data_IF_331787561930
#
_entry.id   IF_331787561930
#
_cell.length_a   1.000
_cell.length_b   1.000
_cell.length_c   1.000
_cell.angle_alpha   90.00
_cell.angle_beta   90.00
_cell.angle_gamma   90.00
#
_symmetry.space_group_name_H-M   'P 1'
#
loop_
_entity.id
_entity.type
_entity.pdbx_description
1 polymer ?
2 non-polymer ?
3 non-polymer ?
4 non-polymer ?
5 water ?
#
# COMPACT_ATOMS: atom_id res chain seq x y z
N UNK A 2 10.47 11.53 22.08
CA UNK A 2 11.85 11.43 22.53
C UNK A 2 12.73 10.60 21.59
N UNK A 3 13.90 11.11 21.27
CA UNK A 3 14.88 10.39 20.45
C UNK A 3 14.31 9.90 19.14
N UNK A 4 14.27 8.57 18.96
CA UNK A 4 13.77 7.97 17.73
C UNK A 4 12.26 8.17 17.56
N UNK A 5 11.60 8.62 18.63
CA UNK A 5 10.17 8.94 18.57
C UNK A 5 9.93 10.44 18.44
N UNK A 6 10.96 11.23 18.15
CA UNK A 6 10.77 12.68 17.97
C UNK A 6 10.34 13.03 16.54
N UNK A 7 10.14 14.32 16.27
CA UNK A 7 9.89 14.79 14.91
C UNK A 7 8.46 14.95 14.45
N UNK A 8 7.48 14.63 15.31
CA UNK A 8 6.08 14.75 14.90
C UNK A 8 5.68 16.19 14.59
N UNK A 9 6.54 17.14 14.96
CA UNK A 9 6.30 18.56 14.70
C UNK A 9 6.74 19.01 13.30
N UNK A 10 7.40 18.12 12.57
CA UNK A 10 8.07 18.50 11.32
C UNK A 10 7.20 18.23 10.09
N UNK A 11 7.59 18.80 8.96
CA UNK A 11 6.91 18.57 7.67
C UNK A 11 7.07 17.10 7.26
N UNK A 12 6.21 16.64 6.36
CA UNK A 12 6.25 15.25 5.93
C UNK A 12 7.60 14.89 5.29
N UNK A 13 8.14 15.82 4.50
CA UNK A 13 9.43 15.61 3.85
C UNK A 13 10.52 15.40 4.89
N UNK A 14 10.52 16.23 5.92
CA UNK A 14 11.57 16.08 6.93
C UNK A 14 11.34 14.87 7.83
N UNK A 15 10.08 14.52 8.07
CA UNK A 15 9.82 13.28 8.80
C UNK A 15 10.31 12.06 8.02
N UNK A 16 10.23 12.14 6.68
CA UNK A 16 10.67 11.03 5.83
C UNK A 16 12.19 10.84 5.89
N UNK A 17 12.95 11.93 6.05
CA UNK A 17 14.40 11.81 6.12
C UNK A 17 14.81 11.10 7.40
N UNK A 18 14.14 11.41 8.49
CA UNK A 18 14.41 10.73 9.77
C UNK A 18 14.03 9.25 9.62
N UNK A 19 12.91 9.00 8.95
CA UNK A 19 12.42 7.63 8.81
C UNK A 19 13.33 6.76 7.94
N UNK A 20 13.95 7.38 6.94
CA UNK A 20 14.91 6.68 6.09
C UNK A 20 16.01 6.06 6.92
N UNK A 21 16.51 6.85 7.86
CA UNK A 21 17.59 6.40 8.75
C UNK A 21 17.15 5.24 9.63
N UNK A 22 15.92 5.28 10.13
CA UNK A 22 15.40 4.17 10.91
C UNK A 22 15.31 2.91 10.06
N UNK A 23 14.89 3.06 8.81
CA UNK A 23 14.77 1.91 7.92
C UNK A 23 16.13 1.31 7.60
N UNK A 24 17.17 2.13 7.61
CA UNK A 24 18.49 1.63 7.26
C UNK A 24 19.14 0.85 8.41
N UNK A 25 18.48 0.85 9.58
CA UNK A 25 18.89 0.00 10.71
C UNK A 25 18.49 -1.46 10.47
N UNK A 26 17.49 -1.66 9.63
CA UNK A 26 17.06 -3.02 9.32
C UNK A 26 16.62 -3.11 7.87
N UNK A 27 17.56 -3.43 6.99
CA UNK A 27 17.31 -3.34 5.57
C UNK A 27 17.95 -4.48 4.79
N UNK A 28 18.25 -5.58 5.47
CA UNK A 28 18.89 -6.74 4.85
C UNK A 28 18.01 -7.99 4.96
N UNK A 29 17.71 -8.62 3.83
CA UNK A 29 17.10 -9.95 3.80
C UNK A 29 18.19 -11.01 3.64
N UNK A 30 18.22 -12.00 4.54
CA UNK A 30 19.19 -13.09 4.44
C UNK A 30 18.60 -14.36 3.82
N UNK A 31 19.43 -15.12 3.11
CA UNK A 31 18.97 -16.33 2.41
C UNK A 31 19.79 -17.54 2.79
N UNK A 32 19.21 -18.73 2.68
CA UNK A 32 19.95 -19.97 2.86
C UNK A 32 20.70 -20.33 1.60
N UNK A 33 21.56 -21.35 1.66
CA UNK A 33 22.37 -21.77 0.52
C UNK A 33 21.51 -22.05 -0.71
N UNK A 34 21.85 -21.39 -1.82
CA UNK A 34 21.13 -21.54 -3.10
C UNK A 34 19.69 -21.02 -3.07
N UNK A 35 19.24 -20.50 -1.93
CA UNK A 35 17.84 -20.07 -1.83
C UNK A 35 17.62 -18.60 -2.19
N UNK A 36 16.43 -18.32 -2.73
CA UNK A 36 16.00 -16.94 -2.92
C UNK A 36 14.57 -16.70 -2.49
N UNK A 37 14.08 -17.54 -1.58
CA UNK A 37 12.75 -17.35 -1.01
C UNK A 37 12.82 -16.30 0.12
N UNK A 38 11.74 -15.57 0.34
CA UNK A 38 11.69 -14.60 1.42
C UNK A 38 10.99 -15.22 2.64
N UNK A 39 11.75 -15.45 3.70
CA UNK A 39 11.22 -16.07 4.90
C UNK A 39 10.25 -15.14 5.61
N UNK A 40 9.35 -15.71 6.41
CA UNK A 40 8.33 -14.91 7.08
C UNK A 40 8.97 -14.01 8.13
N UNK A 41 10.18 -14.37 8.54
CA UNK A 41 10.94 -13.57 9.50
C UNK A 41 11.25 -12.17 8.97
N UNK A 42 11.22 -12.02 7.65
CA UNK A 42 11.57 -10.74 7.05
C UNK A 42 10.36 -9.92 6.62
N UNK A 43 9.16 -10.46 6.83
CA UNK A 43 7.97 -9.80 6.29
C UNK A 43 7.73 -8.46 6.94
N UNK A 44 7.85 -8.42 8.27
CA UNK A 44 7.58 -7.18 9.00
C UNK A 44 8.54 -6.08 8.55
N UNK A 45 9.80 -6.48 8.38
CA UNK A 45 10.85 -5.60 7.89
C UNK A 45 10.51 -5.00 6.54
N UNK A 46 10.15 -5.86 5.59
CA UNK A 46 9.84 -5.46 4.22
C UNK A 46 8.55 -4.64 4.18
N UNK A 47 7.60 -4.96 5.06
CA UNK A 47 6.36 -4.17 5.13
C UNK A 47 6.64 -2.72 5.52
N UNK A 48 7.63 -2.51 6.39
CA UNK A 48 7.95 -1.15 6.82
C UNK A 48 8.55 -0.38 5.66
N UNK A 49 9.42 -1.05 4.89
CA UNK A 49 10.00 -0.44 3.70
C UNK A 49 8.91 -0.12 2.69
N UNK A 50 8.00 -1.06 2.47
CA UNK A 50 6.93 -0.82 1.51
C UNK A 50 6.05 0.35 1.92
N UNK A 51 5.71 0.43 3.21
CA UNK A 51 4.83 1.51 3.65
C UNK A 51 5.50 2.87 3.43
N UNK A 52 6.81 2.92 3.64
CA UNK A 52 7.56 4.15 3.43
C UNK A 52 7.53 4.51 1.95
N UNK A 53 7.80 3.54 1.09
CA UNK A 53 7.86 3.81 -0.34
C UNK A 53 6.53 4.32 -0.89
N UNK A 54 5.42 3.75 -0.41
CA UNK A 54 4.10 4.17 -0.88
C UNK A 54 3.77 5.60 -0.46
N UNK A 55 4.28 6.00 0.70
CA UNK A 55 4.01 7.33 1.26
C UNK A 55 4.93 8.37 0.67
N UNK A 56 6.00 7.92 0.05
CA UNK A 56 6.99 8.82 -0.52
C UNK A 56 7.32 8.45 -1.96
N UNK A 57 6.41 8.77 -2.89
CA UNK A 57 6.48 8.33 -4.28
C UNK A 57 7.73 8.81 -4.99
N UNK A 58 8.33 9.90 -4.51
CA UNK A 58 9.56 10.45 -5.08
C UNK A 58 10.82 9.71 -4.66
N UNK A 59 10.75 8.93 -3.59
CA UNK A 59 11.91 8.23 -3.07
C UNK A 59 12.08 6.86 -3.71
N UNK A 60 13.27 6.62 -4.26
CA UNK A 60 13.55 5.39 -4.98
C UNK A 60 14.39 4.44 -4.13
N UNK A 61 14.22 3.14 -4.34
CA UNK A 61 15.08 2.16 -3.67
C UNK A 61 15.78 1.29 -4.70
N UNK A 62 17.03 0.91 -4.39
CA UNK A 62 17.75 -0.07 -5.19
C UNK A 62 17.91 -1.31 -4.31
N UNK A 63 17.46 -2.45 -4.80
CA UNK A 63 17.67 -3.70 -4.09
C UNK A 63 18.94 -4.32 -4.66
N UNK A 64 19.99 -4.43 -3.83
CA UNK A 64 21.23 -5.06 -4.26
C UNK A 64 21.21 -6.53 -3.86
N UNK A 65 21.41 -7.42 -4.83
CA UNK A 65 21.45 -8.84 -4.57
C UNK A 65 22.88 -9.33 -4.51
N UNK A 66 23.17 -10.18 -3.53
CA UNK A 66 24.52 -10.71 -3.33
C UNK A 66 24.44 -12.22 -3.23
N UNK A 67 25.56 -12.88 -3.45
CA UNK A 67 25.60 -14.32 -3.29
C UNK A 67 26.98 -14.73 -2.79
N UNK A 68 27.04 -15.92 -2.22
CA UNK A 68 28.33 -16.50 -1.87
C UNK A 68 28.12 -17.99 -1.88
N UNK A 69 28.10 -18.54 -3.09
CA UNK A 69 27.75 -19.93 -3.31
C UNK A 69 28.83 -20.58 -4.18
N UNK A 70 29.12 -21.83 -3.90
CA UNK A 70 30.09 -22.56 -4.70
C UNK A 70 29.60 -22.61 -6.13
N UNK A 71 30.51 -22.42 -7.10
CA UNK A 71 30.13 -22.30 -8.49
C UNK A 71 30.70 -21.06 -9.18
N UNK A 72 30.40 -20.90 -10.46
CA UNK A 72 30.95 -19.82 -11.28
C UNK A 72 30.51 -18.45 -10.76
N UNK A 73 31.29 -17.41 -11.07
CA UNK A 73 30.87 -16.04 -10.74
C UNK A 73 29.56 -15.71 -11.42
N UNK A 74 29.39 -16.23 -12.63
CA UNK A 74 28.17 -16.00 -13.41
C UNK A 74 26.95 -16.56 -12.69
N UNK A 75 27.10 -17.72 -12.07
CA UNK A 75 26.02 -18.33 -11.29
C UNK A 75 25.70 -17.44 -10.09
N UNK A 76 26.73 -16.99 -9.41
CA UNK A 76 26.52 -16.08 -8.29
C UNK A 76 25.79 -14.82 -8.68
N UNK A 77 26.12 -14.27 -9.85
CA UNK A 77 25.40 -13.09 -10.36
C UNK A 77 23.93 -13.44 -10.62
N UNK A 78 23.69 -14.61 -11.24
CA UNK A 78 22.31 -15.00 -11.53
C UNK A 78 21.47 -15.16 -10.27
N UNK A 79 22.05 -15.79 -9.25
CA UNK A 79 21.34 -16.00 -7.98
C UNK A 79 21.13 -14.69 -7.25
N UNK A 80 22.12 -13.80 -7.31
CA UNK A 80 21.95 -12.49 -6.69
C UNK A 80 20.79 -11.75 -7.33
N UNK A 81 20.65 -11.89 -8.65
CA UNK A 81 19.52 -11.30 -9.34
C UNK A 81 18.17 -11.88 -8.92
N UNK A 82 18.10 -13.20 -8.75
CA UNK A 82 16.85 -13.80 -8.29
C UNK A 82 16.52 -13.36 -6.87
N UNK A 83 17.54 -13.13 -6.04
CA UNK A 83 17.31 -12.64 -4.68
C UNK A 83 16.75 -11.22 -4.70
N UNK A 84 17.39 -10.34 -5.46
CA UNK A 84 16.93 -8.96 -5.54
C UNK A 84 15.53 -8.90 -6.15
N UNK A 85 15.29 -9.70 -7.17
CA UNK A 85 13.98 -9.70 -7.82
C UNK A 85 12.89 -10.19 -6.89
N UNK A 86 13.23 -11.14 -6.01
CA UNK A 86 12.24 -11.66 -5.08
C UNK A 86 11.78 -10.54 -4.14
N UNK A 87 12.72 -9.71 -3.71
CA UNK A 87 12.41 -8.56 -2.87
C UNK A 87 11.57 -7.54 -3.63
N UNK A 88 11.95 -7.23 -4.85
CA UNK A 88 11.17 -6.29 -5.68
C UNK A 88 9.71 -6.76 -5.83
N UNK A 89 9.53 -8.04 -6.11
CA UNK A 89 8.19 -8.59 -6.26
C UNK A 89 7.42 -8.53 -4.95
N UNK A 90 8.09 -8.81 -3.83
CA UNK A 90 7.42 -8.69 -2.54
C UNK A 90 6.93 -7.25 -2.30
N UNK A 91 7.80 -6.28 -2.56
CA UNK A 91 7.41 -4.87 -2.40
C UNK A 91 6.25 -4.47 -3.31
N UNK A 92 6.29 -4.91 -4.57
CA UNK A 92 5.20 -4.63 -5.49
C UNK A 92 3.89 -5.26 -5.02
N UNK A 93 3.98 -6.44 -4.40
CA UNK A 93 2.79 -7.09 -3.87
C UNK A 93 2.19 -6.32 -2.71
N UNK A 94 3.02 -5.47 -2.11
CA UNK A 94 2.58 -4.59 -1.03
C UNK A 94 2.21 -3.20 -1.55
N UNK A 95 2.08 -3.08 -2.87
CA UNK A 95 1.60 -1.84 -3.45
C UNK A 95 2.62 -0.79 -3.88
N UNK A 96 3.91 -1.12 -3.81
CA UNK A 96 4.92 -0.16 -4.24
C UNK A 96 5.00 -0.13 -5.77
N UNK A 97 5.04 1.06 -6.34
CA UNK A 97 5.11 1.19 -7.79
C UNK A 97 6.42 0.62 -8.32
N UNK A 98 6.34 -0.07 -9.45
CA UNK A 98 7.51 -0.72 -10.04
C UNK A 98 8.61 0.29 -10.33
N UNK A 99 8.22 1.50 -10.72
CA UNK A 99 9.19 2.53 -11.09
C UNK A 99 9.99 3.11 -9.92
N UNK A 100 9.56 2.80 -8.70
CA UNK A 100 10.31 3.22 -7.51
C UNK A 100 11.38 2.21 -7.10
N UNK A 101 11.39 1.05 -7.75
CA UNK A 101 12.32 -0.04 -7.36
C UNK A 101 13.19 -0.48 -8.54
N UNK A 102 14.51 -0.44 -8.37
CA UNK A 102 15.40 -1.06 -9.35
C UNK A 102 16.19 -2.14 -8.63
N UNK A 103 16.79 -3.04 -9.39
CA UNK A 103 17.59 -4.09 -8.78
C UNK A 103 18.96 -4.15 -9.44
N UNK A 104 19.96 -4.56 -8.67
CA UNK A 104 21.30 -4.77 -9.21
C UNK A 104 21.85 -6.02 -8.54
N UNK A 105 22.50 -6.89 -9.31
CA UNK A 105 23.14 -8.04 -8.70
C UNK A 105 24.64 -7.85 -8.71
N UNK A 106 25.24 -8.11 -7.55
CA UNK A 106 26.69 -8.00 -7.40
C UNK A 106 27.34 -9.37 -7.26
N UNK A 107 26.54 -10.44 -7.17
CA UNK A 107 27.13 -11.76 -7.05
C UNK A 107 28.08 -11.83 -5.86
N UNK A 108 29.31 -12.30 -6.09
CA UNK A 108 30.32 -12.41 -5.03
C UNK A 108 31.22 -11.17 -4.90
N UNK A 109 30.91 -10.11 -5.64
CA UNK A 109 31.87 -9.02 -5.85
C UNK A 109 32.04 -8.03 -4.69
N UNK A 110 31.04 -7.97 -3.80
CA UNK A 110 31.05 -7.01 -2.70
C UNK A 110 30.63 -7.67 -1.38
N UNK A 111 31.52 -8.50 -0.80
CA UNK A 111 31.13 -9.23 0.41
C UNK A 111 30.99 -8.34 1.63
N UNK A 112 30.07 -8.69 2.52
CA UNK A 112 29.94 -8.02 3.81
C UNK A 112 31.03 -8.52 4.76
N UNK A 113 31.34 -9.81 4.65
CA UNK A 113 32.25 -10.50 5.55
C UNK A 113 33.31 -11.25 4.74
N UNK A 114 34.57 -11.12 5.15
CA UNK A 114 35.62 -11.84 4.47
C UNK A 114 35.93 -13.18 5.12
N UNK A 115 36.49 -14.09 4.33
CA UNK A 115 36.76 -15.44 4.80
C UNK A 115 36.19 -16.47 3.85
N UNK A 116 36.67 -17.70 4.00
CA UNK A 116 36.40 -18.77 3.04
C UNK A 116 35.59 -19.87 3.74
N UNK A 117 34.71 -19.45 4.65
CA UNK A 117 33.98 -20.39 5.50
C UNK A 117 32.47 -20.18 5.42
N UNK A 118 31.72 -21.17 5.90
CA UNK A 118 30.27 -21.15 5.80
C UNK A 118 29.60 -20.03 6.59
N UNK A 119 30.19 -19.65 7.72
CA UNK A 119 29.67 -18.52 8.48
C UNK A 119 29.78 -17.21 7.67
N UNK A 120 30.97 -16.98 7.11
CA UNK A 120 31.19 -15.82 6.26
C UNK A 120 30.20 -15.83 5.09
N UNK A 121 30.04 -16.99 4.47
CA UNK A 121 29.14 -17.11 3.33
C UNK A 121 27.72 -16.71 3.73
N UNK A 122 27.29 -17.14 4.92
CA UNK A 122 25.91 -16.89 5.35
C UNK A 122 25.62 -15.41 5.50
N UNK A 123 26.60 -14.67 6.00
CA UNK A 123 26.43 -13.22 6.14
C UNK A 123 26.44 -12.53 4.79
N UNK A 124 26.93 -13.21 3.76
CA UNK A 124 27.04 -12.63 2.42
C UNK A 124 25.87 -12.92 1.48
N UNK A 125 25.07 -13.94 1.81
CA UNK A 125 23.93 -14.34 0.99
C UNK A 125 22.74 -13.46 1.37
N UNK A 126 22.56 -12.36 0.65
CA UNK A 126 21.66 -11.33 1.15
C UNK A 126 21.14 -10.44 0.04
N UNK A 127 20.04 -9.75 0.32
CA UNK A 127 19.60 -8.64 -0.52
C UNK A 127 19.50 -7.42 0.38
N UNK A 128 19.95 -6.27 -0.09
CA UNK A 128 20.01 -5.07 0.73
C UNK A 128 19.18 -3.98 0.06
N UNK A 129 18.33 -3.32 0.84
CA UNK A 129 17.52 -2.22 0.32
C UNK A 129 18.23 -0.89 0.60
N UNK A 130 18.76 -0.27 -0.44
CA UNK A 130 19.50 0.97 -0.27
C UNK A 130 18.80 2.17 -0.89
N UNK A 131 18.83 3.28 -0.17
CA UNK A 131 18.16 4.50 -0.59
C UNK A 131 19.18 5.60 -0.85
N UNK B 2 -8.14 -20.45 22.32
CA UNK B 2 -9.58 -20.64 22.49
C UNK B 2 -10.33 -19.31 22.46
N UNK B 3 -11.38 -19.24 21.65
CA UNK B 3 -12.13 -18.01 21.43
C UNK B 3 -11.21 -16.88 20.97
N UNK B 4 -11.23 -15.75 21.66
CA UNK B 4 -10.41 -14.61 21.24
C UNK B 4 -8.92 -14.78 21.55
N UNK B 5 -8.55 -15.95 22.07
CA UNK B 5 -7.16 -16.32 22.23
C UNK B 5 -6.69 -17.13 21.03
N UNK B 6 -7.62 -17.52 20.16
CA UNK B 6 -7.30 -18.44 19.06
C UNK B 6 -6.54 -17.76 17.93
N UNK B 7 -6.15 -18.53 16.93
CA UNK B 7 -5.56 -17.97 15.72
C UNK B 7 -4.05 -17.88 15.76
N UNK B 8 -3.42 -18.40 16.81
CA UNK B 8 -1.97 -18.32 16.96
C UNK B 8 -1.22 -19.08 15.86
N UNK B 9 -1.94 -20.01 15.23
CA UNK B 9 -1.44 -20.84 14.13
C UNK B 9 -1.35 -20.10 12.81
N UNK B 10 -2.20 -19.08 12.65
CA UNK B 10 -2.37 -18.37 11.38
C UNK B 10 -1.18 -17.50 10.96
N UNK B 11 -1.17 -17.10 9.69
CA UNK B 11 -0.15 -16.19 9.16
C UNK B 11 -0.29 -14.85 9.86
N UNK B 12 0.76 -14.04 9.76
CA UNK B 12 0.75 -12.70 10.33
C UNK B 12 -0.42 -11.87 9.77
N UNK B 13 -0.65 -11.95 8.46
CA UNK B 13 -1.74 -11.20 7.84
C UNK B 13 -3.09 -11.54 8.46
N UNK B 14 -3.34 -12.83 8.61
CA UNK B 14 -4.65 -13.29 9.09
C UNK B 14 -4.82 -13.05 10.58
N UNK B 15 -3.75 -13.15 11.35
CA UNK B 15 -3.83 -12.80 12.77
C UNK B 15 -4.17 -11.34 12.93
N UNK B 16 -3.60 -10.49 12.06
CA UNK B 16 -3.86 -9.05 12.13
C UNK B 16 -5.34 -8.74 11.89
N UNK B 17 -5.98 -9.48 11.00
CA UNK B 17 -7.41 -9.27 10.78
C UNK B 17 -8.21 -9.50 12.04
N UNK B 18 -7.86 -10.56 12.76
CA UNK B 18 -8.56 -10.92 13.99
C UNK B 18 -8.27 -9.87 15.07
N UNK B 19 -7.01 -9.46 15.15
CA UNK B 19 -6.60 -8.49 16.18
C UNK B 19 -7.25 -7.11 15.98
N UNK B 20 -7.44 -6.72 14.72
CA UNK B 20 -8.14 -5.46 14.46
C UNK B 20 -9.56 -5.46 15.02
N UNK B 21 -10.22 -6.61 15.00
CA UNK B 21 -11.55 -6.70 15.57
C UNK B 21 -11.49 -6.59 17.09
N UNK B 22 -10.50 -7.22 17.71
CA UNK B 22 -10.36 -7.15 19.17
C UNK B 22 -10.08 -5.71 19.59
N UNK B 23 -9.22 -5.04 18.85
CA UNK B 23 -8.87 -3.67 19.17
C UNK B 23 -10.08 -2.75 19.12
N UNK B 24 -11.06 -3.06 18.29
CA UNK B 24 -12.22 -2.19 18.15
C UNK B 24 -13.25 -2.41 19.23
N UNK B 25 -12.94 -3.31 20.17
CA UNK B 25 -13.77 -3.45 21.36
C UNK B 25 -13.40 -2.39 22.40
N UNK B 26 -12.18 -1.88 22.30
CA UNK B 26 -11.68 -0.89 23.25
C UNK B 26 -10.91 0.15 22.46
N UNK B 27 -11.64 1.10 21.88
CA UNK B 27 -11.06 2.03 20.93
C UNK B 27 -11.66 3.43 21.00
N UNK B 28 -12.22 3.78 22.16
CA UNK B 28 -12.80 5.13 22.33
C UNK B 28 -12.10 5.94 23.43
N UNK B 29 -11.64 7.15 23.08
CA UNK B 29 -11.10 8.10 24.06
C UNK B 29 -12.19 9.10 24.35
N UNK B 30 -12.59 9.24 25.62
CA UNK B 30 -13.61 10.23 25.98
C UNK B 30 -12.98 11.52 26.47
N UNK B 31 -13.67 12.65 26.28
CA UNK B 31 -13.17 13.96 26.68
C UNK B 31 -14.16 14.74 27.54
N UNK B 32 -13.64 15.58 28.44
CA UNK B 32 -14.49 16.47 29.20
C UNK B 32 -14.97 17.63 28.35
N UNK B 33 -15.87 18.46 28.89
CA UNK B 33 -16.45 19.56 28.14
C UNK B 33 -15.37 20.51 27.60
N UNK B 34 -15.41 20.78 26.29
CA UNK B 34 -14.48 21.68 25.60
C UNK B 34 -13.01 21.22 25.59
N UNK B 35 -12.73 20.02 26.13
CA UNK B 35 -11.34 19.56 26.26
C UNK B 35 -10.92 18.61 25.16
N UNK B 36 -9.62 18.58 24.89
CA UNK B 36 -9.08 17.61 23.92
C UNK B 36 -7.74 17.05 24.37
N UNK B 37 -7.53 17.10 25.68
CA UNK B 37 -6.37 16.43 26.28
C UNK B 37 -6.66 14.94 26.41
N UNK B 38 -5.60 14.13 26.38
CA UNK B 38 -5.75 12.68 26.54
C UNK B 38 -5.53 12.32 28.02
N UNK B 39 -6.58 11.88 28.70
CA UNK B 39 -6.46 11.48 30.10
C UNK B 39 -5.57 10.26 30.28
N UNK B 40 -4.92 10.17 31.45
CA UNK B 40 -4.04 9.04 31.76
C UNK B 40 -4.78 7.70 31.76
N UNK B 41 -6.09 7.75 31.99
CA UNK B 41 -6.93 6.56 31.99
C UNK B 41 -6.93 5.86 30.62
N UNK B 42 -6.56 6.60 29.58
CA UNK B 42 -6.62 6.05 28.24
C UNK B 42 -5.26 5.59 27.71
N UNK B 43 -4.21 5.80 28.47
CA UNK B 43 -2.86 5.39 28.07
C UNK B 43 -2.75 3.90 27.74
N UNK B 44 -3.24 3.06 28.65
CA UNK B 44 -3.21 1.59 28.46
C UNK B 44 -3.82 1.19 27.12
N UNK B 45 -5.02 1.70 26.87
CA UNK B 45 -5.74 1.37 25.64
C UNK B 45 -4.98 1.87 24.41
N UNK B 46 -4.56 3.13 24.46
CA UNK B 46 -3.83 3.70 23.34
C UNK B 46 -2.51 2.96 23.07
N UNK B 47 -1.84 2.49 24.12
CA UNK B 47 -0.57 1.79 23.93
C UNK B 47 -0.75 0.46 23.20
N UNK B 48 -1.92 -0.15 23.38
CA UNK B 48 -2.22 -1.42 22.73
C UNK B 48 -2.42 -1.21 21.24
N UNK B 49 -3.08 -0.10 20.90
CA UNK B 49 -3.23 0.26 19.49
C UNK B 49 -1.88 0.59 18.88
N UNK B 50 -1.07 1.37 19.60
CA UNK B 50 0.26 1.70 19.08
C UNK B 50 1.11 0.45 18.85
N UNK B 51 1.04 -0.51 19.77
CA UNK B 51 1.83 -1.72 19.64
C UNK B 51 1.41 -2.48 18.39
N UNK B 52 0.10 -2.53 18.14
CA UNK B 52 -0.40 -3.20 16.95
C UNK B 52 0.13 -2.51 15.70
N UNK B 53 0.01 -1.18 15.67
CA UNK B 53 0.41 -0.43 14.49
C UNK B 53 1.91 -0.56 14.21
N UNK B 54 2.72 -0.51 15.27
CA UNK B 54 4.16 -0.68 15.10
C UNK B 54 4.51 -2.05 14.52
N UNK B 55 3.79 -3.09 14.96
CA UNK B 55 4.10 -4.46 14.56
C UNK B 55 3.50 -4.83 13.22
N UNK B 56 2.61 -3.98 12.71
CA UNK B 56 1.95 -4.23 11.44
C UNK B 56 1.96 -2.99 10.55
N UNK B 57 3.12 -2.71 9.94
CA UNK B 57 3.32 -1.47 9.17
C UNK B 57 2.35 -1.31 7.98
N UNK B 58 1.79 -2.41 7.50
CA UNK B 58 0.86 -2.35 6.36
C UNK B 58 -0.53 -1.85 6.73
N UNK B 59 -0.84 -1.82 8.03
CA UNK B 59 -2.18 -1.47 8.46
C UNK B 59 -2.28 -0.03 8.95
N UNK B 60 -3.35 0.64 8.53
CA UNK B 60 -3.58 2.03 8.88
C UNK B 60 -4.81 2.12 9.77
N UNK B 61 -4.88 3.19 10.54
CA UNK B 61 -6.01 3.45 11.42
C UNK B 61 -6.56 4.84 11.06
N UNK B 62 -7.87 5.01 11.20
CA UNK B 62 -8.46 6.34 11.07
C UNK B 62 -9.02 6.73 12.44
N UNK B 63 -8.65 7.92 12.91
CA UNK B 63 -9.16 8.40 14.19
C UNK B 63 -10.29 9.34 13.87
N UNK B 64 -11.50 8.98 14.29
CA UNK B 64 -12.66 9.81 14.01
C UNK B 64 -12.96 10.68 15.23
N UNK B 65 -12.94 12.00 15.06
CA UNK B 65 -13.18 12.92 16.16
C UNK B 65 -14.60 13.43 16.19
N UNK B 66 -15.16 13.53 17.39
CA UNK B 66 -16.56 13.97 17.54
C UNK B 66 -16.63 15.02 18.63
N UNK B 67 -17.70 15.79 18.62
CA UNK B 67 -17.95 16.74 19.69
C UNK B 67 -19.44 16.73 19.97
N UNK B 68 -19.83 17.33 21.10
CA UNK B 68 -21.24 17.57 21.38
C UNK B 68 -21.29 18.66 22.42
N UNK B 69 -21.00 19.87 21.95
CA UNK B 69 -20.75 21.03 22.80
C UNK B 69 -21.61 22.21 22.34
N UNK B 70 -22.10 23.03 23.28
CA UNK B 70 -22.83 24.24 22.90
C UNK B 70 -21.99 25.05 21.91
N UNK B 71 -22.62 25.77 21.00
CA UNK B 71 -21.87 26.53 20.03
C UNK B 71 -22.18 26.09 18.61
N UNK B 72 -21.55 26.74 17.63
CA UNK B 72 -21.85 26.46 16.23
C UNK B 72 -21.43 25.06 15.80
N UNK B 73 -22.06 24.55 14.74
CA UNK B 73 -21.58 23.30 14.17
C UNK B 73 -20.12 23.40 13.71
N UNK B 74 -19.70 24.56 13.20
CA UNK B 74 -18.30 24.74 12.79
C UNK B 74 -17.37 24.61 13.99
N UNK B 75 -17.77 25.13 15.14
CA UNK B 75 -16.93 25.00 16.33
C UNK B 75 -16.81 23.52 16.70
N UNK B 76 -17.93 22.81 16.64
CA UNK B 76 -17.91 21.38 16.92
C UNK B 76 -17.00 20.59 15.99
N UNK B 77 -16.98 20.96 14.70
CA UNK B 77 -16.07 20.35 13.73
C UNK B 77 -14.63 20.63 14.14
N UNK B 78 -14.34 21.87 14.52
CA UNK B 78 -12.99 22.23 14.90
C UNK B 78 -12.50 21.47 16.14
N UNK B 79 -13.38 21.33 17.12
CA UNK B 79 -13.03 20.64 18.36
C UNK B 79 -12.85 19.13 18.11
N UNK B 80 -13.71 18.56 17.28
CA UNK B 80 -13.59 17.16 16.91
C UNK B 80 -12.25 16.88 16.26
N UNK B 81 -11.79 17.82 15.43
CA UNK B 81 -10.51 17.67 14.76
C UNK B 81 -9.35 17.76 15.75
N UNK B 82 -9.45 18.62 16.75
CA UNK B 82 -8.38 18.69 17.74
C UNK B 82 -8.32 17.43 18.60
N UNK B 83 -9.49 16.86 18.88
CA UNK B 83 -9.55 15.59 19.60
C UNK B 83 -8.90 14.46 18.84
N UNK B 84 -9.20 14.34 17.55
CA UNK B 84 -8.62 13.27 16.72
C UNK B 84 -7.12 13.50 16.55
N UNK B 85 -6.73 14.75 16.32
CA UNK B 85 -5.32 15.07 16.18
C UNK B 85 -4.53 14.77 17.45
N UNK B 86 -5.13 15.00 18.61
CA UNK B 86 -4.48 14.69 19.89
C UNK B 86 -4.17 13.21 19.98
N UNK B 87 -5.10 12.36 19.54
CA UNK B 87 -4.87 10.92 19.53
C UNK B 87 -3.75 10.57 18.57
N UNK B 88 -3.76 11.17 17.39
CA UNK B 88 -2.72 10.91 16.40
C UNK B 88 -1.35 11.26 16.97
N UNK B 89 -1.24 12.44 17.56
CA UNK B 89 0.04 12.85 18.14
C UNK B 89 0.49 11.92 19.25
N UNK B 90 -0.44 11.41 20.05
CA UNK B 90 -0.09 10.47 21.11
C UNK B 90 0.50 9.18 20.53
N UNK B 91 -0.14 8.64 19.49
CA UNK B 91 0.35 7.43 18.82
C UNK B 91 1.73 7.64 18.20
N UNK B 92 1.92 8.80 17.58
CA UNK B 92 3.24 9.10 17.02
C UNK B 92 4.32 9.12 18.09
N UNK B 93 3.94 9.61 19.28
CA UNK B 93 4.85 9.67 20.39
C UNK B 93 5.28 8.29 20.86
N UNK B 94 4.44 7.30 20.57
CA UNK B 94 4.71 5.90 20.89
C UNK B 94 5.33 5.17 19.70
N UNK B 95 5.79 5.93 18.71
CA UNK B 95 6.56 5.35 17.63
C UNK B 95 5.77 4.85 16.42
N UNK B 96 4.48 5.19 16.33
CA UNK B 96 3.71 4.87 15.14
C UNK B 96 4.05 5.87 14.03
N UNK B 97 4.23 5.37 12.82
CA UNK B 97 4.49 6.22 11.65
C UNK B 97 3.29 7.14 11.38
N UNK B 98 3.58 8.41 11.08
CA UNK B 98 2.51 9.38 10.82
C UNK B 98 1.59 8.94 9.68
N UNK B 99 2.17 8.32 8.66
CA UNK B 99 1.40 7.91 7.49
C UNK B 99 0.44 6.76 7.76
N UNK B 100 0.63 6.08 8.90
CA UNK B 100 -0.27 5.01 9.30
C UNK B 100 -1.54 5.55 9.95
N UNK B 101 -1.59 6.85 10.21
CA UNK B 101 -2.73 7.41 10.94
C UNK B 101 -3.33 8.56 10.17
N UNK B 102 -4.65 8.52 9.95
CA UNK B 102 -5.33 9.68 9.38
C UNK B 102 -6.41 10.12 10.35
N UNK B 103 -6.89 11.35 10.19
CA UNK B 103 -7.96 11.84 11.07
C UNK B 103 -9.12 12.41 10.28
N UNK B 104 -10.32 12.31 10.86
CA UNK B 104 -11.54 12.86 10.27
C UNK B 104 -12.35 13.42 11.42
N UNK B 105 -12.92 14.62 11.26
CA UNK B 105 -13.82 15.15 12.29
C UNK B 105 -15.24 15.09 11.78
N UNK B 106 -16.13 14.57 12.62
CA UNK B 106 -17.54 14.59 12.28
C UNK B 106 -18.31 15.67 13.04
N UNK B 107 -17.59 16.49 13.82
CA UNK B 107 -18.23 17.50 14.65
C UNK B 107 -19.33 16.85 15.47
N UNK B 108 -20.52 17.47 15.49
CA UNK B 108 -21.62 16.89 16.27
C UNK B 108 -22.64 16.16 15.40
N UNK B 109 -22.23 15.73 14.22
CA UNK B 109 -23.19 15.20 13.24
C UNK B 109 -23.43 13.70 13.40
N UNK B 110 -22.52 13.02 14.10
CA UNK B 110 -22.61 11.56 14.29
C UNK B 110 -22.61 11.15 15.77
N UNK B 111 -23.67 11.48 16.50
CA UNK B 111 -23.69 11.14 17.93
C UNK B 111 -23.67 9.62 18.17
N UNK B 112 -23.01 9.18 19.24
CA UNK B 112 -23.04 7.77 19.63
C UNK B 112 -24.37 7.45 20.27
N UNK B 113 -24.82 8.35 21.13
CA UNK B 113 -26.10 8.18 21.78
C UNK B 113 -27.03 9.35 21.46
N UNK B 114 -28.26 9.02 21.13
CA UNK B 114 -29.28 10.03 20.94
C UNK B 114 -30.05 10.10 22.25
N UNK B 115 -29.88 11.22 22.95
CA UNK B 115 -30.44 11.44 24.28
C UNK B 115 -30.33 12.93 24.53
N UNK B 116 -30.84 13.42 25.64
CA UNK B 116 -31.06 14.85 25.77
C UNK B 116 -30.58 15.47 27.07
N UNK B 117 -29.64 14.83 27.75
CA UNK B 117 -29.10 15.41 28.98
C UNK B 117 -27.59 15.37 28.98
N UNK B 118 -26.98 15.93 30.02
CA UNK B 118 -25.52 16.04 30.06
C UNK B 118 -24.86 14.67 29.99
N UNK B 119 -25.46 13.66 30.63
CA UNK B 119 -24.91 12.31 30.62
C UNK B 119 -24.77 11.77 29.21
N UNK B 120 -25.78 12.04 28.37
CA UNK B 120 -25.71 11.64 26.96
C UNK B 120 -24.69 12.45 26.16
N UNK B 121 -24.63 13.75 26.40
CA UNK B 121 -23.66 14.60 25.70
C UNK B 121 -22.24 14.10 25.94
N UNK B 122 -21.94 13.68 27.18
CA UNK B 122 -20.60 13.21 27.53
C UNK B 122 -20.19 11.97 26.73
N UNK B 123 -21.14 11.08 26.46
CA UNK B 123 -20.86 9.88 25.69
C UNK B 123 -20.56 10.18 24.22
N UNK B 124 -20.90 11.41 23.79
CA UNK B 124 -20.65 11.81 22.40
C UNK B 124 -19.34 12.57 22.19
N UNK B 125 -18.73 13.02 23.29
CA UNK B 125 -17.46 13.75 23.23
C UNK B 125 -16.32 12.75 23.21
N UNK B 126 -15.88 12.38 22.02
CA UNK B 126 -15.03 11.19 21.91
C UNK B 126 -14.20 11.19 20.64
N UNK B 127 -13.14 10.38 20.65
CA UNK B 127 -12.40 10.06 19.44
C UNK B 127 -12.37 8.54 19.34
N UNK B 128 -12.58 8.00 18.15
CA UNK B 128 -12.71 6.55 17.95
C UNK B 128 -11.64 6.10 16.97
N UNK B 129 -10.90 5.06 17.33
CA UNK B 129 -9.88 4.51 16.44
C UNK B 129 -10.47 3.37 15.59
N UNK B 130 -10.64 3.61 14.28
CA UNK B 130 -11.33 2.69 13.38
C UNK B 130 -10.38 2.06 12.37
N UNK B 131 -10.52 0.74 12.13
CA UNK B 131 -9.66 0.06 11.18
C UNK B 131 -10.44 -0.41 9.96
N UNK C 9 -5.00 24.61 -35.22
CA UNK C 9 -3.98 25.33 -35.99
C UNK C 9 -2.67 24.57 -35.99
N UNK C 10 -2.54 23.62 -35.07
CA UNK C 10 -1.34 22.79 -34.96
C UNK C 10 -1.37 21.63 -35.95
N UNK C 11 -0.20 21.05 -36.19
CA UNK C 11 -0.11 19.84 -37.02
C UNK C 11 -0.79 18.69 -36.29
N UNK C 12 -1.15 17.66 -37.03
CA UNK C 12 -1.76 16.46 -36.45
C UNK C 12 -0.84 15.86 -35.39
N UNK C 13 0.46 15.88 -35.64
CA UNK C 13 1.45 15.40 -34.68
C UNK C 13 1.37 16.17 -33.38
N UNK C 14 1.32 17.49 -33.49
CA UNK C 14 1.28 18.30 -32.27
C UNK C 14 -0.09 18.23 -31.59
N UNK C 15 -1.17 18.11 -32.35
CA UNK C 15 -2.49 17.91 -31.75
C UNK C 15 -2.56 16.60 -30.96
N UNK C 16 -1.91 15.57 -31.50
CA UNK C 16 -1.88 14.27 -30.86
C UNK C 16 -1.08 14.29 -29.56
N UNK C 17 -0.05 15.13 -29.48
CA UNK C 17 0.74 15.29 -28.25
C UNK C 17 -0.14 15.76 -27.11
N UNK C 18 -0.96 16.77 -27.41
CA UNK C 18 -1.85 17.34 -26.41
C UNK C 18 -2.92 16.33 -25.98
N UNK C 19 -3.46 15.61 -26.96
CA UNK C 19 -4.52 14.64 -26.70
C UNK C 19 -4.03 13.51 -25.79
N UNK C 20 -2.75 13.14 -25.93
CA UNK C 20 -2.18 12.06 -25.12
C UNK C 20 -2.30 12.38 -23.63
N UNK C 21 -2.19 13.66 -23.28
CA UNK C 21 -2.29 14.06 -21.88
C UNK C 21 -3.67 13.77 -21.31
N UNK C 22 -4.70 13.96 -22.14
CA UNK C 22 -6.06 13.67 -21.74
C UNK C 22 -6.29 12.17 -21.57
N UNK C 23 -5.68 11.39 -22.46
CA UNK C 23 -5.83 9.94 -22.43
C UNK C 23 -5.13 9.31 -21.23
N UNK C 24 -3.91 9.76 -20.94
CA UNK C 24 -3.09 9.17 -19.87
C UNK C 24 -3.71 9.38 -18.50
N UNK C 25 -4.72 10.24 -18.47
CA UNK C 25 -5.39 10.64 -17.25
C UNK C 25 -6.68 9.85 -17.06
N UNK C 26 -7.40 9.64 -18.15
CA UNK C 26 -8.63 8.87 -18.13
C UNK C 26 -8.43 7.49 -18.75
N UNK C 27 -7.74 6.63 -18.01
CA UNK C 27 -7.28 5.38 -18.59
C UNK C 27 -7.49 4.15 -17.71
N UNK C 28 -8.40 4.22 -16.74
CA UNK C 28 -8.64 3.04 -15.90
C UNK C 28 -10.09 2.56 -16.01
N UNK C 29 -10.29 1.28 -16.33
CA UNK C 29 -11.61 0.68 -16.32
C UNK C 29 -11.77 -0.10 -15.02
N UNK C 30 -12.87 0.10 -14.31
CA UNK C 30 -13.10 -0.66 -13.07
C UNK C 30 -14.17 -1.72 -13.29
N UNK C 31 -14.14 -2.74 -12.43
CA UNK C 31 -15.02 -3.91 -12.56
C UNK C 31 -15.62 -4.30 -11.22
N UNK C 32 -16.84 -4.84 -11.25
CA UNK C 32 -17.47 -5.37 -10.06
C UNK C 32 -16.90 -6.73 -9.70
N UNK C 33 -17.29 -7.25 -8.54
CA UNK C 33 -16.76 -8.53 -8.08
C UNK C 33 -16.99 -9.65 -9.12
N UNK C 34 -15.90 -10.32 -9.48
CA UNK C 34 -15.91 -11.44 -10.44
C UNK C 34 -16.26 -11.03 -11.87
N UNK C 35 -16.47 -9.75 -12.11
CA UNK C 35 -16.92 -9.32 -13.44
C UNK C 35 -15.77 -8.94 -14.36
N UNK C 36 -15.95 -9.16 -15.66
CA UNK C 36 -14.97 -8.65 -16.62
C UNK C 36 -15.64 -7.99 -17.81
N UNK C 37 -16.90 -7.61 -17.64
CA UNK C 37 -17.65 -6.87 -18.64
C UNK C 37 -17.20 -5.42 -18.71
N UNK C 38 -17.28 -4.81 -19.88
CA UNK C 38 -17.03 -3.37 -19.96
C UNK C 38 -18.35 -2.67 -19.70
N UNK C 39 -18.46 -1.97 -18.57
CA UNK C 39 -19.67 -1.23 -18.23
C UNK C 39 -19.89 -0.07 -19.18
N UNK C 40 -21.15 0.32 -19.38
CA UNK C 40 -21.48 1.41 -20.28
C UNK C 40 -20.84 2.73 -19.84
N UNK C 41 -20.58 2.86 -18.53
CA UNK C 41 -19.89 4.01 -17.96
C UNK C 41 -18.47 4.19 -18.51
N UNK C 42 -17.87 3.10 -19.00
CA UNK C 42 -16.50 3.15 -19.49
C UNK C 42 -16.41 3.11 -21.02
N UNK C 43 -17.54 2.83 -21.69
CA UNK C 43 -17.55 2.78 -23.14
C UNK C 43 -17.09 4.09 -23.79
N UNK C 44 -17.58 5.22 -23.29
CA UNK C 44 -17.19 6.53 -23.78
C UNK C 44 -15.69 6.83 -23.61
N UNK C 45 -15.15 6.42 -22.46
CA UNK C 45 -13.74 6.59 -22.16
C UNK C 45 -12.89 5.79 -23.16
N UNK C 46 -13.30 4.56 -23.41
CA UNK C 46 -12.60 3.68 -24.33
C UNK C 46 -12.72 4.12 -25.79
N UNK C 47 -13.89 4.68 -26.14
CA UNK C 47 -14.08 5.23 -27.48
C UNK C 47 -13.04 6.31 -27.80
N UNK C 48 -12.68 7.12 -26.81
CA UNK C 48 -11.65 8.15 -27.02
C UNK C 48 -10.28 7.52 -27.29
N UNK C 49 -9.95 6.47 -26.53
CA UNK C 49 -8.71 5.74 -26.78
C UNK C 49 -8.72 5.10 -28.17
N UNK C 50 -9.85 4.52 -28.55
CA UNK C 50 -9.96 3.88 -29.85
C UNK C 50 -9.73 4.90 -30.98
N UNK C 51 -10.34 6.08 -30.83
CA UNK C 51 -10.22 7.11 -31.84
C UNK C 51 -8.77 7.55 -31.98
N UNK C 52 -8.07 7.65 -30.86
CA UNK C 52 -6.67 8.04 -30.90
C UNK C 52 -5.85 6.98 -31.62
N UNK C 53 -6.02 5.72 -31.26
CA UNK C 53 -5.25 4.66 -31.90
C UNK C 53 -5.52 4.53 -33.40
N UNK C 54 -6.77 4.69 -33.81
CA UNK C 54 -7.11 4.61 -35.24
C UNK C 54 -6.57 5.79 -36.06
N UNK C 55 -6.24 6.88 -35.39
CA UNK C 55 -5.71 8.08 -36.06
C UNK C 55 -4.20 8.19 -35.95
N UNK C 56 -3.61 7.33 -35.12
CA UNK C 56 -2.19 7.38 -34.83
C UNK C 56 -1.57 5.98 -34.89
N UNK C 57 -1.32 5.50 -36.11
CA UNK C 57 -0.90 4.11 -36.34
C UNK C 57 0.40 3.70 -35.66
N UNK C 58 1.27 4.66 -35.36
CA UNK C 58 2.56 4.35 -34.73
C UNK C 58 2.47 4.15 -33.22
N UNK C 59 1.35 4.55 -32.63
CA UNK C 59 1.18 4.44 -31.19
C UNK C 59 0.61 3.08 -30.77
N UNK C 60 1.11 2.55 -29.66
CA UNK C 60 0.68 1.26 -29.14
C UNK C 60 0.30 1.41 -27.68
N UNK C 61 -0.56 0.51 -27.20
CA UNK C 61 -1.03 0.60 -25.83
C UNK C 61 -0.87 -0.77 -25.19
N UNK C 62 -0.59 -0.80 -23.89
CA UNK C 62 -0.58 -2.04 -23.16
C UNK C 62 -1.73 -1.97 -22.17
N UNK C 63 -2.57 -3.00 -22.14
CA UNK C 63 -3.65 -3.01 -21.17
C UNK C 63 -3.24 -3.94 -20.05
N UNK C 64 -3.15 -3.39 -18.83
CA UNK C 64 -2.75 -4.18 -17.66
C UNK C 64 -3.96 -4.58 -16.83
N UNK C 65 -4.20 -5.89 -16.72
CA UNK C 65 -5.37 -6.39 -16.00
C UNK C 65 -5.01 -6.82 -14.59
N UNK C 66 -5.91 -6.53 -13.65
CA UNK C 66 -5.65 -6.76 -12.23
C UNK C 66 -6.90 -7.38 -11.62
N UNK C 67 -6.73 -8.09 -10.51
CA UNK C 67 -7.89 -8.60 -9.80
C UNK C 67 -7.63 -8.51 -8.31
N UNK C 68 -8.69 -8.66 -7.52
CA UNK C 68 -8.51 -8.74 -6.08
C UNK C 68 -9.73 -9.45 -5.57
N UNK C 69 -9.77 -10.74 -5.84
CA UNK C 69 -10.97 -11.52 -5.62
C UNK C 69 -10.61 -12.70 -4.75
N UNK C 70 -11.56 -13.18 -3.97
CA UNK C 70 -11.35 -14.41 -3.20
C UNK C 70 -10.95 -15.53 -4.16
N UNK C 71 -10.11 -16.46 -3.71
CA UNK C 71 -9.70 -17.56 -4.56
C UNK C 71 -8.20 -17.61 -4.74
N UNK C 72 -7.74 -18.53 -5.58
CA UNK C 72 -6.30 -18.74 -5.75
C UNK C 72 -5.63 -17.59 -6.49
N UNK C 73 -4.31 -17.42 -6.31
CA UNK C 73 -3.58 -16.46 -7.13
C UNK C 73 -3.74 -16.78 -8.62
N UNK C 74 -3.82 -18.06 -8.96
CA UNK C 74 -4.04 -18.45 -10.35
C UNK C 74 -5.39 -17.98 -10.91
N UNK C 75 -6.46 -18.10 -10.11
CA UNK C 75 -7.75 -17.56 -10.50
C UNK C 75 -7.64 -16.05 -10.74
N UNK C 76 -7.00 -15.36 -9.80
CA UNK C 76 -6.80 -13.92 -9.96
C UNK C 76 -6.06 -13.52 -11.25
N UNK C 77 -5.03 -14.27 -11.61
CA UNK C 77 -4.34 -14.05 -12.87
C UNK C 77 -5.31 -14.21 -14.04
N UNK C 78 -6.10 -15.28 -14.01
CA UNK C 78 -7.02 -15.56 -15.09
C UNK C 78 -8.06 -14.46 -15.25
N UNK C 79 -8.59 -13.97 -14.13
CA UNK C 79 -9.63 -12.95 -14.16
C UNK C 79 -9.04 -11.63 -14.63
N UNK C 80 -7.81 -11.34 -14.20
CA UNK C 80 -7.13 -10.16 -14.69
C UNK C 80 -6.93 -10.23 -16.20
N UNK C 81 -6.61 -11.41 -16.70
CA UNK C 81 -6.46 -11.60 -18.15
C UNK C 81 -7.77 -11.35 -18.90
N UNK C 82 -8.88 -11.84 -18.36
CA UNK C 82 -10.17 -11.61 -19.03
C UNK C 82 -10.54 -10.13 -19.01
N UNK C 83 -10.18 -9.42 -17.94
CA UNK C 83 -10.39 -7.97 -17.85
C UNK C 83 -9.59 -7.23 -18.92
N UNK C 84 -8.30 -7.53 -19.01
CA UNK C 84 -7.48 -6.87 -20.03
C UNK C 84 -7.94 -7.24 -21.44
N UNK C 85 -8.31 -8.51 -21.65
CA UNK C 85 -8.80 -8.97 -22.95
C UNK C 85 -10.14 -8.34 -23.35
N UNK C 86 -10.94 -8.02 -22.34
CA UNK C 86 -12.22 -7.34 -22.63
C UNK C 86 -11.97 -5.94 -23.16
N UNK C 87 -10.98 -5.25 -22.61
CA UNK C 87 -10.65 -3.92 -23.09
C UNK C 87 -10.11 -4.05 -24.52
N UNK C 88 -9.22 -5.01 -24.72
CA UNK C 88 -8.62 -5.21 -26.04
C UNK C 88 -9.68 -5.52 -27.09
N UNK C 89 -10.63 -6.40 -26.77
CA UNK C 89 -11.66 -6.75 -27.74
C UNK C 89 -12.61 -5.60 -28.04
N UNK C 90 -12.84 -4.76 -27.04
CA UNK C 90 -13.69 -3.58 -27.19
C UNK C 90 -13.06 -2.59 -28.17
N UNK C 91 -11.79 -2.27 -27.93
CA UNK C 91 -11.03 -1.38 -28.81
C UNK C 91 -10.97 -1.95 -30.22
N UNK C 92 -10.73 -3.25 -30.33
CA UNK C 92 -10.63 -3.86 -31.66
C UNK C 92 -11.98 -3.83 -32.39
N UNK C 93 -13.07 -3.93 -31.63
CA UNK C 93 -14.41 -3.83 -32.18
C UNK C 93 -14.64 -2.46 -32.78
N UNK C 94 -14.05 -1.44 -32.17
CA UNK C 94 -14.14 -0.08 -32.68
C UNK C 94 -13.28 0.11 -33.91
N UNK C 95 -12.33 -0.80 -34.12
CA UNK C 95 -11.50 -0.73 -35.31
C UNK C 95 -10.02 -0.58 -35.06
N UNK C 96 -9.57 -0.67 -33.80
CA UNK C 96 -8.13 -0.56 -33.53
C UNK C 96 -7.41 -1.84 -34.00
N UNK C 97 -6.31 -1.69 -34.74
CA UNK C 97 -5.55 -2.85 -35.20
C UNK C 97 -5.05 -3.66 -34.02
N UNK C 98 -5.04 -4.99 -34.17
CA UNK C 98 -4.63 -5.84 -33.06
C UNK C 98 -3.18 -5.60 -32.68
N UNK C 99 -2.34 -5.27 -33.65
CA UNK C 99 -0.92 -5.09 -33.38
C UNK C 99 -0.64 -3.87 -32.49
N UNK C 100 -1.59 -2.96 -32.39
CA UNK C 100 -1.44 -1.78 -31.52
C UNK C 100 -1.80 -2.02 -30.06
N UNK C 101 -2.32 -3.21 -29.74
CA UNK C 101 -2.75 -3.49 -28.36
C UNK C 101 -2.18 -4.81 -27.84
N UNK C 102 -1.53 -4.77 -26.68
CA UNK C 102 -1.12 -6.00 -26.03
C UNK C 102 -1.67 -6.01 -24.61
N UNK C 103 -1.67 -7.18 -23.98
CA UNK C 103 -2.21 -7.27 -22.64
C UNK C 103 -1.27 -8.04 -21.73
N UNK C 104 -1.37 -7.76 -20.44
CA UNK C 104 -0.62 -8.50 -19.44
C UNK C 104 -1.53 -8.54 -18.22
N UNK C 105 -1.57 -9.70 -17.57
CA UNK C 105 -2.32 -9.78 -16.30
C UNK C 105 -1.35 -9.84 -15.15
N UNK C 106 -1.66 -9.07 -14.10
CA UNK C 106 -0.86 -9.09 -12.89
C UNK C 106 -1.60 -9.80 -11.75
N UNK C 107 -2.80 -10.32 -12.04
CA UNK C 107 -3.58 -10.98 -11.00
C UNK C 107 -3.74 -10.07 -9.81
N UNK C 108 -3.46 -10.57 -8.60
CA UNK C 108 -3.52 -9.71 -7.41
C UNK C 108 -2.12 -9.26 -6.95
N UNK C 109 -1.13 -9.36 -7.85
CA UNK C 109 0.27 -9.10 -7.51
C UNK C 109 0.65 -7.62 -7.42
N UNK C 110 -0.17 -6.74 -7.98
CA UNK C 110 0.14 -5.30 -8.01
C UNK C 110 -1.06 -4.44 -7.59
N UNK C 111 -1.42 -4.50 -6.30
CA UNK C 111 -2.59 -3.74 -5.84
C UNK C 111 -2.37 -2.24 -5.94
N UNK C 112 -3.43 -1.52 -6.29
CA UNK C 112 -3.42 -0.07 -6.21
C UNK C 112 -3.56 0.38 -4.75
N UNK C 113 -4.37 -0.32 -3.98
CA UNK C 113 -4.59 0.08 -2.61
C UNK C 113 -4.45 -1.12 -1.67
N UNK C 114 -4.03 -0.83 -0.44
CA UNK C 114 -4.06 -1.80 0.64
C UNK C 114 -5.19 -1.42 1.59
N UNK C 115 -6.05 -2.38 1.90
CA UNK C 115 -7.18 -2.12 2.79
C UNK C 115 -7.78 -3.42 3.27
N UNK C 116 -8.75 -3.33 4.18
CA UNK C 116 -9.28 -4.51 4.85
C UNK C 116 -10.75 -4.72 4.50
N UNK C 117 -11.29 -3.84 3.66
CA UNK C 117 -12.73 -3.88 3.36
C UNK C 117 -13.04 -3.88 1.86
N UNK C 118 -14.31 -4.09 1.54
CA UNK C 118 -14.74 -4.25 0.15
C UNK C 118 -14.51 -2.97 -0.67
N UNK C 119 -14.67 -1.82 -0.03
CA UNK C 119 -14.42 -0.55 -0.73
C UNK C 119 -12.97 -0.48 -1.21
N UNK C 120 -12.06 -1.06 -0.45
CA UNK C 120 -10.66 -1.11 -0.86
C UNK C 120 -10.39 -2.13 -1.97
N UNK C 121 -10.89 -3.35 -1.82
CA UNK C 121 -10.72 -4.37 -2.86
C UNK C 121 -11.21 -3.90 -4.22
N UNK C 122 -12.31 -3.14 -4.22
CA UNK C 122 -12.88 -2.63 -5.48
C UNK C 122 -11.92 -1.74 -6.27
N UNK C 123 -11.10 -0.97 -5.58
CA UNK C 123 -10.11 -0.12 -6.25
C UNK C 123 -9.02 -0.93 -6.94
N UNK C 124 -8.93 -2.21 -6.61
CA UNK C 124 -7.91 -3.07 -7.24
C UNK C 124 -8.43 -3.86 -8.44
N UNK C 125 -9.74 -3.83 -8.67
CA UNK C 125 -10.36 -4.61 -9.75
C UNK C 125 -10.45 -3.72 -10.97
N UNK C 126 -9.43 -3.77 -11.81
CA UNK C 126 -9.25 -2.71 -12.80
C UNK C 126 -8.39 -3.18 -13.97
N UNK C 127 -8.55 -2.51 -15.11
CA UNK C 127 -7.66 -2.69 -16.24
C UNK C 127 -7.12 -1.29 -16.53
N UNK C 128 -5.81 -1.17 -16.73
CA UNK C 128 -5.19 0.13 -16.92
C UNK C 128 -4.59 0.22 -18.33
N UNK C 129 -4.93 1.27 -19.06
CA UNK C 129 -4.33 1.51 -20.38
C UNK C 129 -3.03 2.30 -20.25
N UNK C 130 -1.91 1.68 -20.64
CA UNK C 130 -0.60 2.30 -20.52
C UNK C 130 0.07 2.56 -21.87
N UNK C 131 0.39 3.83 -22.14
CA UNK C 131 1.03 4.21 -23.37
C UNK C 131 2.54 4.36 -23.19
X LIG D 1 -4.20 3.31 0.42
X LIG D 1 -3.84 3.81 1.75
X LIG D 1 -5.63 3.59 0.20
X LIG D 1 -3.39 3.97 -0.61
X LIG D 1 -3.97 1.87 0.38
X LIG E 1 3.14 0.69 -11.53
X LIG E 1 3.89 -0.35 -10.82
X LIG E 1 4.06 1.56 -12.26
X LIG E 1 2.38 1.48 -10.56
X LIG E 1 2.20 0.05 -12.45
X LIG F 1 4.25 -8.79 -6.88
X LIG F 1 4.28 -8.43 -8.06
X LIG F 1 4.42 -9.94 -6.46
X LIG G 1 -14.93 -11.66 0.44
X LIG G 1 -16.31 -11.04 0.37
X LIG G 1 -14.90 -12.76 1.47
X LIG G 1 -13.96 -10.61 0.91
X LIG G 1 -14.52 -12.14 -1.04
X LIG G 1 -14.01 -10.97 -2.03
X LIG G 1 -15.00 -9.83 -2.10
X LIG G 1 -13.59 -11.47 -3.37
X LIG G 1 -12.79 -10.41 -1.40
X LIG H 1 -8.10 -17.14 -18.93
X LIG H 1 -7.75 -16.00 -18.59
X LIG H 1 -9.22 -17.60 -18.73
#
# INVERSE_FOLDING_TARGET
SNATENGSNLSSEEQARLQMQELQKNNIVYFGFDKYDIGSDFAQMLDAHAAFLRSNPSDKVVVEGHADERGTPEYNIALGERRASAVKMYLQGKGVSADQISIVSYGKEKPAVLGHDEAAFAKNRRAVLVY
SNATENGSNLSSEEQARLQMQELQKNNIVYFGFDKYDIGSDFAQMLDAHAAFLRSNPSDKVVVEGHADERGTPEYNIALGERRASAVKMYLQGKGVSADQISIVSYGKEKPAVLGHDEAAFAKNRRAVLVY
SNATENGSNLSSEEQARLQMQELQKNNIVYFGFDKYDIGSDFAQMLDAHAAFLRSNPSDKVVVEGHADERGTPEYNIALGERRASAVKMYLQGKGVSADQISIVSYGKEKPAVLGHDEAAFAKNRRAVLVY
SO4 S O1 O2 O3 O4
SO4 S O1 O2 O3 O4
FMT C O1 O2
POP P1 O1 O2 O3 O P2 O4 O5 O6
FMT C O1 O2
#
